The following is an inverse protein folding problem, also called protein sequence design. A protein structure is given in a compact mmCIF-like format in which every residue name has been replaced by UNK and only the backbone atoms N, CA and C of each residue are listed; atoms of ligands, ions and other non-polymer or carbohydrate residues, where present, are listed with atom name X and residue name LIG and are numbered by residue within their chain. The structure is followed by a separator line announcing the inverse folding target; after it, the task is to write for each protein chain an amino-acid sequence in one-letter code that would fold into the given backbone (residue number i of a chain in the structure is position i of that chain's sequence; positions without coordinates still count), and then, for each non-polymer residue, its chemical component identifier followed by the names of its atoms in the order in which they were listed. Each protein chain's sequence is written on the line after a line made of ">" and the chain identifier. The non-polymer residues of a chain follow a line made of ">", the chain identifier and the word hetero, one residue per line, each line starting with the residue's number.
data_IF_971973875827
#
_entry.id   IF_971973875827
#
_cell.length_a   1.000
_cell.length_b   1.000
_cell.length_c   1.000
_cell.angle_alpha   90.00
_cell.angle_beta   90.00
_cell.angle_gamma   90.00
#
_symmetry.space_group_name_H-M   'P 1'
#
loop_
_entity.id
_entity.type
_entity.pdbx_description
1 polymer ?
#
# COMPACT_ATOMS: atom_id res chain seq x y z
N UNK A 1 29.57 -11.12 -0.70
CA UNK A 1 28.45 -12.34 -0.71
C UNK A 1 27.57 -11.71 0.47
N UNK A 2 27.13 -10.91 0.44
CA UNK A 2 25.75 -10.00 1.41
C UNK A 2 24.77 -9.92 0.64
N UNK A 3 24.33 -10.35 -0.63
CA UNK A 3 23.33 -9.48 -1.52
C UNK A 3 21.90 -10.56 -2.00
N UNK A 4 21.68 -12.01 -1.33
CA UNK A 4 20.73 -12.72 -2.01
C UNK A 4 19.43 -12.82 -0.86
N UNK A 5 19.40 -11.60 0.24
CA UNK A 5 18.28 -11.70 1.01
C UNK A 5 17.66 -10.68 1.11
N UNK A 6 17.64 -9.54 0.28
CA UNK A 6 17.15 -8.67 -0.10
C UNK A 6 15.96 -8.77 -1.38
N UNK A 7 16.02 -9.77 -1.91
CA UNK A 7 15.24 -10.10 -2.79
C UNK A 7 14.15 -10.74 -2.33
N UNK A 8 14.23 -11.22 -1.45
CA UNK A 8 13.06 -12.20 -0.80
C UNK A 8 12.68 -11.38 -0.01
N UNK A 9 13.15 -10.22 0.84
CA UNK A 9 12.38 -9.60 1.50
C UNK A 9 10.81 -9.05 1.06
N UNK A 10 11.64 -8.36 -0.44
CA UNK A 10 10.78 -7.64 -1.17
C UNK A 10 9.41 -8.59 -1.86
N UNK A 11 9.85 -10.31 -2.26
CA UNK A 11 9.15 -10.80 -2.91
C UNK A 11 8.20 -11.90 -1.46
N UNK A 12 8.97 -11.85 -0.01
CA UNK A 12 8.03 -12.31 0.95
C UNK A 12 6.99 -11.23 1.49
N UNK A 13 7.07 -9.78 1.14
CA UNK A 13 5.90 -8.71 1.05
C UNK A 13 5.06 -8.85 -0.06
N UNK A 14 5.69 -9.60 -0.86
CA UNK A 14 4.63 -9.32 -2.14
C UNK A 14 3.87 -10.88 -1.96
N UNK A 15 4.14 -11.88 -1.52
CA UNK A 15 3.65 -12.79 -1.59
C UNK A 15 2.77 -12.93 0.01
N UNK A 16 2.47 -12.19 1.20
CA UNK A 16 1.88 -12.21 1.90
C UNK A 16 0.47 -11.00 2.07
N UNK A 17 0.83 -9.99 0.52
CA UNK A 17 -0.10 -9.14 0.14
C UNK A 17 -0.98 -9.91 -0.92
N UNK A 18 -0.69 -11.37 -1.61
CA UNK A 18 -1.60 -11.20 -2.35
C UNK A 18 -2.60 -12.59 -1.59
N UNK A 19 -1.29 -13.31 -0.50
CA UNK A 19 -2.02 -14.36 0.22
C UNK A 19 -3.31 -13.65 1.58
N UNK A 20 -2.94 -12.30 1.74
CA UNK A 20 -4.08 -11.70 2.41
C UNK A 20 -4.85 -10.98 1.57
N UNK A 21 -5.14 -10.60 0.28
CA UNK A 21 -5.99 -10.45 -1.19
C UNK A 21 -6.74 -11.32 -1.10
N UNK A 22 -6.22 -12.45 -1.16
CA UNK A 22 -7.06 -13.78 -1.84
C UNK A 22 -7.49 -14.08 -0.51
N UNK A 23 -7.34 -14.39 1.05
CA UNK A 23 -8.39 -14.50 1.83
C UNK A 23 -9.32 -13.69 1.94
N UNK A 24 -8.98 -12.32 1.65
CA UNK A 24 -10.06 -11.22 2.19
C UNK A 24 -11.24 -11.90 0.47
N UNK A 25 -10.60 -11.86 -0.36
CA UNK A 25 -11.55 -11.64 -1.34
C UNK A 25 -12.18 -13.30 -1.18
N UNK A 26 -12.00 -14.24 -0.73
CA UNK A 26 -12.62 -15.67 -0.35
C UNK A 26 -13.59 -15.48 0.70
N UNK A 27 -13.21 -14.31 2.23
CA UNK A 27 -14.00 -14.14 2.76
C UNK A 27 -15.41 -13.35 2.37
N UNK A 28 -15.10 -12.12 1.59
CA UNK A 28 -15.90 -11.67 0.87
C UNK A 28 -17.16 -12.38 0.06
N UNK A 29 -16.62 -13.41 -0.90
CA UNK A 29 -17.39 -14.30 -1.42
C UNK A 29 -18.31 -15.22 -0.18
N UNK A 30 -17.86 -15.72 0.84
CA UNK A 30 -17.93 -16.40 1.38
C UNK A 30 -19.72 -15.39 2.23
N UNK A 31 -19.28 -14.04 2.29
CA UNK A 31 -20.29 -13.25 3.23
C UNK A 31 -21.80 -13.12 2.04
N UNK A 32 -21.46 -13.20 0.40
CA UNK A 32 -22.23 -12.84 -0.06
C UNK A 32 -23.18 -13.93 -0.60
N UNK A 33 -22.62 -15.56 -0.67
CA UNK A 33 -22.89 -16.32 -0.77
C UNK A 33 -24.24 -17.39 0.60
N UNK A 34 -23.81 -16.46 1.79
CA UNK A 34 -24.78 -17.36 2.85
C UNK A 34 -25.11 -16.01 3.54
N UNK A 35 -26.52 -15.66 3.43
CA UNK A 35 -27.67 -14.70 3.98
C UNK A 35 -27.85 -15.71 5.30
N UNK A 36 -27.00 -16.35 6.15
CA UNK A 36 -27.59 -17.41 7.03
C UNK A 36 -26.85 -17.07 8.34
N UNK A 37 -25.38 -16.79 8.33
CA UNK A 37 -24.44 -17.02 9.63
C UNK A 37 -24.04 -15.12 9.60
N UNK A 38 -24.41 -14.50 9.46
CA UNK A 38 -24.15 -12.60 9.48
C UNK A 38 -23.47 -12.85 11.24
N UNK A 39 -23.24 -13.68 12.35
CA UNK A 39 -22.50 -13.85 13.51
C UNK A 39 -21.62 -13.91 13.36
N UNK A 40 -21.24 -14.40 12.48
CA UNK A 40 -20.03 -15.35 12.49
C UNK A 40 -18.90 -14.69 11.51
N UNK A 41 -19.74 -14.50 10.06
CA UNK A 41 -19.17 -13.64 9.20
C UNK A 41 -18.98 -12.00 9.50
N UNK A 42 -19.07 -11.53 10.51
CA UNK A 42 -18.68 -10.11 10.71
C UNK A 42 -17.64 -10.09 11.84
N UNK A 43 -17.36 -10.73 12.80
CA UNK A 43 -16.13 -11.17 13.33
C UNK A 43 -14.86 -11.17 12.44
N UNK A 44 -15.05 -12.26 11.28
CA UNK A 44 -14.67 -12.74 10.28
C UNK A 44 -14.19 -11.99 9.35
N UNK A 45 -15.14 -10.72 9.37
CA UNK A 45 -14.76 -9.76 8.40
C UNK A 45 -14.02 -8.51 8.44
N UNK A 46 -14.30 -8.47 9.77
CA UNK A 46 -13.33 -7.76 10.91
C UNK A 46 -11.67 -7.90 10.96
N UNK A 47 -12.01 -9.18 10.93
CA UNK A 47 -10.46 -9.63 11.63
C UNK A 47 -9.76 -9.41 10.04
N UNK A 48 -10.20 -9.58 9.42
CA UNK A 48 -9.63 -9.81 7.76
C UNK A 48 -9.34 -8.03 7.58
N UNK A 49 -10.34 -7.12 7.75
CA UNK A 49 -10.01 -6.07 7.51
C UNK A 49 -9.11 -5.15 8.10
N UNK A 50 -9.20 -5.58 10.12
CA UNK A 50 -8.21 -5.17 10.97
C UNK A 50 -6.76 -5.91 9.95
N UNK A 51 -6.51 -6.99 9.54
CA UNK A 51 -5.20 -7.22 9.21
C UNK A 51 -4.55 -6.81 7.93
N UNK A 52 -5.91 -6.23 7.13
CA UNK A 52 -5.72 -5.57 5.56
C UNK A 52 -5.41 -4.00 6.36
N UNK A 53 -5.80 -3.24 7.43
CA UNK A 53 -5.20 -2.07 7.56
C UNK A 53 -4.35 -1.59 8.01
N UNK A 54 -3.50 -2.52 8.67
CA UNK A 54 -2.52 -2.66 9.00
C UNK A 54 -1.41 -2.60 7.69
N UNK A 55 -1.73 -3.49 7.09
CA UNK A 55 -0.83 -3.41 5.58
C UNK A 55 -1.49 -2.57 4.66
N UNK A 56 -2.42 -1.87 4.54
CA UNK A 56 -2.59 -0.62 4.05
C UNK A 56 -1.75 1.29 4.25
N UNK A 57 -1.95 0.70 6.10
CA UNK A 57 -0.84 1.75 6.53
C UNK A 57 0.67 1.55 6.47
N UNK A 58 1.07 0.06 6.42
CA UNK A 58 2.78 0.07 5.92
C UNK A 58 2.77 0.03 4.42
N UNK A 59 2.16 0.23 3.43
CA UNK A 59 2.03 0.56 2.18
C UNK A 59 2.15 2.17 2.08
N UNK A 60 1.08 2.48 2.60
CA UNK A 60 0.68 4.57 2.60
C UNK A 60 2.22 5.04 3.39
N UNK A 61 2.58 4.36 4.39
CA UNK A 61 3.89 5.12 4.00
C UNK A 61 5.14 4.98 3.47
N UNK A 62 5.01 3.99 2.84
CA UNK A 62 5.92 3.44 1.51
C UNK A 62 5.83 4.61 0.58
N UNK A 63 3.80 4.90 -0.03
CA UNK A 63 4.12 5.80 -0.45
C UNK A 63 4.39 7.27 -0.09
N UNK A 64 4.18 7.84 0.98
CA UNK A 64 4.50 8.80 1.71
C UNK A 64 5.79 9.19 1.28
N UNK A 65 6.74 8.07 1.70
CA UNK A 65 8.59 8.68 1.14
C UNK A 65 8.62 8.62 -0.53
N UNK A 66 7.98 7.97 -0.99
CA UNK A 66 8.07 8.28 -2.81
C UNK A 66 7.43 9.37 -2.94
N UNK A 67 6.24 10.33 -3.01
CA UNK A 67 5.21 11.08 -2.89
C UNK A 67 6.61 12.26 -2.17
N UNK A 68 7.17 12.01 -0.98
CA UNK A 68 8.08 13.44 -0.65
C UNK A 68 9.31 13.18 -1.27
N UNK A 69 9.71 12.21 -2.14
CA UNK A 69 11.24 12.55 -2.79
C UNK A 69 10.22 12.82 -4.35
N UNK A 70 9.06 12.95 -5.30
CA UNK A 70 8.50 13.39 -6.51
C UNK A 70 8.04 15.07 -5.68
N UNK A 71 7.77 15.32 -4.90
CA UNK A 71 7.43 16.91 -3.95
C UNK A 71 9.06 17.37 -3.92
N UNK A 72 10.53 16.95 -3.30
CA UNK A 72 11.42 17.37 -3.72
C UNK A 72 12.04 17.87 -4.46
N UNK A 73 11.75 16.81 -6.16
CA UNK A 73 12.25 17.13 -7.53
C UNK A 73 11.32 18.19 -7.69
N UNK A 74 9.53 18.02 -7.95
CA UNK A 74 8.84 19.07 -8.01
C UNK A 74 9.40 20.47 -7.44
N UNK A 75 9.64 20.59 -6.25
CA UNK A 75 9.75 22.46 -5.75
C UNK A 75 10.51 22.15 -6.57
N UNK A 76 11.88 22.03 -6.90
CA UNK A 76 12.90 22.61 -6.76
C UNK A 76 12.89 22.75 -8.19
N UNK A 77 12.56 22.19 -9.30
CA UNK A 77 12.42 22.45 -10.54
C UNK A 77 11.41 23.52 -10.85
N UNK A 78 10.41 24.27 -10.03
CA UNK A 78 9.44 24.89 -10.08
C UNK A 78 10.07 26.24 -9.34
N UNK A 79 11.15 26.19 -8.82
CA UNK A 79 11.93 26.81 -8.08
C UNK A 79 12.92 27.38 -8.97
N UNK A 80 13.44 26.80 -9.86
CA UNK A 80 14.46 26.95 -10.60
C UNK A 80 13.90 27.85 -11.79
N UNK A 81 13.09 27.09 -12.39
CA UNK A 81 11.85 27.76 -13.77
C UNK A 81 11.55 29.54 -13.36
N UNK A 82 11.25 29.66 -12.26
CA UNK A 82 10.82 31.08 -11.37
C UNK A 82 11.71 31.05 -11.50
N UNK A 83 13.24 31.03 -11.25
CA UNK A 83 14.22 31.99 -11.43
C UNK A 83 14.82 32.42 -12.41
N UNK A 84 14.60 31.68 -13.31
CA UNK A 84 15.33 31.81 -15.40
C UNK A 84 13.87 32.59 -15.91
N UNK A 85 12.92 32.38 -15.19
CA UNK A 85 11.99 33.85 -15.52
C UNK A 85 12.05 35.03 -15.47
N UNK A 86 12.30 35.51 -14.11
CA UNK A 86 12.96 36.70 -13.83
C UNK A 86 14.18 36.60 -14.11
N UNK A 87 14.94 36.28 -14.95
CA UNK A 87 16.34 36.77 -15.92
C UNK A 87 15.95 37.00 -17.51
N UNK A 88 14.55 36.63 -18.15
CA UNK A 88 14.38 36.76 -19.16
C UNK A 88 13.25 38.36 -19.30
N UNK A 89 13.75 39.45 -19.70
CA UNK A 89 13.20 40.63 -19.97
C UNK A 89 12.61 40.24 -21.06
#
# INVERSE_FOLDING_TARGET
>A
MRGFMIGTLKQAKRVIVIVIGFTVLVLGIVLIVLPGPATLVIPLGLAILATEFVWARRLLVRFKREARRLKNTIARKIQNNARQRSEQP
#
